data_IF_482540713792
#
_entry.id   IF_482540713792
#
_cell.length_a   1.000
_cell.length_b   1.000
_cell.length_c   1.000
_cell.angle_alpha   90.00
_cell.angle_beta   90.00
_cell.angle_gamma   90.00
#
_symmetry.space_group_name_H-M   'P 1'
#
loop_
_entity.id
_entity.type
_entity.pdbx_description
1 polymer ?
#
# COMPACT_ATOMS: atom_id res chain seq x y z
N UNK A 1 4.99 -1.52 -13.30
CA UNK A 1 5.46 -2.99 -12.92
C UNK A 1 6.06 -4.01 -14.09
N UNK A 2 6.32 -3.32 -14.64
CA UNK A 2 7.44 -3.94 -16.00
C UNK A 2 8.70 -3.99 -15.77
N UNK A 3 9.26 -3.15 -14.97
CA UNK A 3 10.91 -3.29 -14.18
C UNK A 3 10.75 -4.27 -12.92
N UNK A 4 9.75 -4.85 -12.29
CA UNK A 4 9.41 -5.37 -11.31
C UNK A 4 9.73 -7.07 -10.98
N UNK A 5 10.41 -7.48 -10.31
CA UNK A 5 11.01 -8.93 -10.47
C UNK A 5 9.60 -9.94 -9.91
N UNK A 6 9.34 -10.65 -10.49
CA UNK A 6 8.04 -11.62 -10.66
C UNK A 6 7.94 -12.13 -9.00
N UNK A 7 9.49 -12.57 -8.98
CA UNK A 7 9.34 -13.36 -7.54
C UNK A 7 9.41 -12.17 -6.28
N UNK A 8 9.02 -11.63 -6.27
CA UNK A 8 8.99 -10.41 -5.44
C UNK A 8 7.51 -9.62 -4.94
N UNK A 9 7.79 -9.37 -3.85
CA UNK A 9 6.26 -8.31 -3.39
C UNK A 9 6.79 -7.16 -3.38
N UNK A 10 5.97 -6.44 -3.93
CA UNK A 10 6.20 -4.98 -4.04
C UNK A 10 4.88 -4.03 -3.32
N UNK A 11 5.42 -2.42 -2.12
CA UNK A 11 4.91 -1.76 -1.95
C UNK A 11 4.04 -0.98 -3.22
N UNK A 12 2.59 -0.64 -3.26
CA UNK A 12 2.01 -0.01 -4.52
C UNK A 12 1.20 0.87 -3.79
N UNK A 13 1.36 2.25 -3.96
CA UNK A 13 0.85 3.15 -3.81
C UNK A 13 0.55 3.86 -4.76
N UNK A 14 -1.09 3.96 -5.03
CA UNK A 14 -1.69 4.52 -6.30
C UNK A 14 -2.78 5.38 -5.69
N UNK A 15 -3.21 6.09 -6.47
CA UNK A 15 -4.25 7.29 -5.78
C UNK A 15 -4.57 7.67 -4.87
N UNK A 16 -5.68 6.80 -3.77
CA UNK A 16 -6.05 6.79 -2.64
C UNK A 16 -5.89 5.71 -1.69
N UNK A 17 -5.41 4.74 -2.67
CA UNK A 17 -4.87 3.50 -2.06
C UNK A 17 -3.36 3.15 -1.78
N UNK A 18 -2.85 2.39 -1.35
CA UNK A 18 -1.60 1.91 -0.94
C UNK A 18 -1.91 0.17 -0.26
N UNK A 19 -1.35 -0.61 -0.81
CA UNK A 19 -1.06 -2.18 -0.72
C UNK A 19 0.46 -2.52 -1.40
N UNK A 20 0.11 -4.02 -0.76
CA UNK A 20 0.78 -5.19 -1.48
C UNK A 20 1.07 -5.67 -2.70
N UNK A 21 1.52 -5.60 -3.91
CA UNK A 21 1.28 -6.16 -4.81
C UNK A 21 2.66 -7.55 -4.92
N UNK A 22 1.80 -8.94 -5.47
CA UNK A 22 2.69 -9.98 -5.92
C UNK A 22 2.36 -10.64 -7.43
N UNK A 23 3.29 -11.16 -8.39
CA UNK A 23 3.38 -11.68 -9.51
C UNK A 23 2.77 -13.59 -8.70
N UNK A 24 1.56 -13.94 -9.82
CA UNK A 24 1.23 -15.10 -9.29
C UNK A 24 1.09 -15.68 -10.58
N UNK A 25 1.94 -16.54 -10.92
CA UNK A 25 1.85 -17.40 -12.35
C UNK A 25 1.47 -16.26 -13.49
N UNK A 26 2.15 -15.11 -13.70
CA UNK A 26 2.72 -13.72 -14.39
C UNK A 26 1.83 -12.73 -14.01
N UNK A 27 0.65 -13.24 -13.64
CA UNK A 27 -0.70 -12.02 -12.99
C UNK A 27 -0.57 -11.43 -11.80
N UNK A 28 -0.21 -10.23 -12.04
CA UNK A 28 -0.02 -9.07 -10.82
C UNK A 28 -1.54 -9.20 -9.81
N UNK A 29 -1.13 -9.25 -8.50
CA UNK A 29 -2.32 -9.34 -7.41
C UNK A 29 -1.75 -8.17 -6.45
N UNK A 30 -3.04 -7.76 -5.82
CA UNK A 30 -2.86 -7.30 -4.50
C UNK A 30 -3.15 -7.36 -3.41
N UNK A 31 -3.25 -7.02 -2.09
CA UNK A 31 -3.28 -7.71 -1.27
C UNK A 31 -4.77 -6.89 -0.48
N UNK A 32 -5.46 -7.41 -0.34
CA UNK A 32 -7.08 -6.47 0.15
C UNK A 32 -6.88 -6.83 1.70
N UNK A 33 -6.69 -6.04 2.70
CA UNK A 33 -7.11 -5.87 4.32
C UNK A 33 -7.98 -5.08 5.13
N UNK A 34 -9.15 -4.85 4.18
CA UNK A 34 -10.19 -3.82 4.44
C UNK A 34 -10.91 -3.74 5.01
N UNK A 35 -11.30 -5.35 5.36
CA UNK A 35 -12.81 -5.58 5.10
C UNK A 35 -12.82 -7.04 6.22
N UNK A 36 -13.97 -7.58 6.91
CA UNK A 36 -13.78 -8.55 7.93
C UNK A 36 -13.47 -9.96 7.21
N UNK A 37 -14.30 -9.50 6.20
CA UNK A 37 -14.83 -11.30 5.33
C UNK A 37 -14.14 -11.26 3.59
N UNK A 38 -13.48 -10.22 3.43
CA UNK A 38 -12.82 -10.06 2.30
C UNK A 38 -11.72 -9.88 2.09
N UNK A 39 -11.06 -10.79 3.41
CA UNK A 39 -9.08 -10.32 2.66
C UNK A 39 -8.94 -11.40 2.06
N UNK A 40 -7.96 -10.77 1.32
CA UNK A 40 -6.99 -11.94 0.55
C UNK A 40 -6.14 -11.03 -0.03
N UNK A 41 -5.82 -12.39 -1.55
CA UNK A 41 -5.49 -11.62 -2.91
C UNK A 41 -6.01 -11.64 -3.97
N UNK A 42 -6.16 -10.19 -4.76
CA UNK A 42 -7.34 -9.95 -5.78
C UNK A 42 -6.34 -9.74 -7.33
N UNK A 43 -6.87 -9.88 -8.02
CA UNK A 43 -6.23 -9.42 -9.68
C UNK A 43 -6.46 -8.08 -9.30
N UNK A 44 -5.28 -7.56 -10.10
CA UNK A 44 -4.46 -6.34 -10.43
C UNK A 44 -4.97 -5.62 -11.76
N UNK A 45 -6.63 -5.41 -11.52
CA UNK A 45 -6.74 -5.21 -12.85
C UNK A 45 -7.01 -3.69 -12.84
N UNK A 46 -7.33 -3.28 -14.68
CA UNK A 46 -7.89 -1.46 -14.67
C UNK A 46 -9.11 -1.54 -13.54
N UNK A 47 -9.65 -2.13 -13.63
CA UNK A 47 -11.11 -1.99 -12.80
C UNK A 47 -10.79 -1.82 -11.76
N UNK A 48 -10.01 -3.22 -10.89
CA UNK A 48 -9.51 -2.66 -9.51
C UNK A 48 -9.14 -1.48 -8.87
N UNK A 49 -8.14 -1.38 -10.23
CA UNK A 49 -7.37 0.64 -9.72
C UNK A 49 -8.65 1.31 -10.17
N UNK A 50 -9.56 1.51 -10.79
CA UNK A 50 -10.74 2.79 -10.66
C UNK A 50 -11.21 2.41 -9.43
N UNK A 51 -12.26 1.22 -9.36
CA UNK A 51 -13.13 1.09 -8.58
C UNK A 51 -12.55 0.82 -6.85
N UNK A 52 -11.43 0.31 -6.47
CA UNK A 52 -10.34 -0.07 -5.61
C UNK A 52 -9.52 1.23 -4.91
N UNK A 53 -8.81 1.68 -6.03
CA UNK A 53 -7.78 2.53 -5.53
C UNK A 53 -8.30 4.00 -5.90
N UNK A 54 -9.18 4.33 -6.40
CA UNK A 54 -9.67 5.80 -7.18
C UNK A 54 -8.74 6.18 -7.95
N UNK A 55 -7.91 5.18 -8.90
CA UNK A 55 -7.22 5.47 -9.68
C UNK A 55 -8.24 5.60 -11.27
N UNK A 56 -8.91 6.86 -12.00
CA UNK A 56 -9.86 7.23 -12.35
C UNK A 56 -8.69 7.70 -13.35
N UNK A 57 -8.97 8.45 -14.95
CA UNK A 57 -8.48 9.04 -16.09
C UNK A 57 -9.39 10.36 -15.89
N UNK A 58 -10.70 10.61 -15.44
CA UNK A 58 -11.15 11.62 -15.35
C UNK A 58 -10.53 12.65 -14.12
N UNK A 59 -10.08 12.39 -13.01
CA UNK A 59 -9.58 13.44 -11.96
C UNK A 59 -7.99 13.58 -12.76
N UNK A 60 -7.54 14.66 -13.07
CA UNK A 60 -6.48 15.04 -13.70
C UNK A 60 -5.14 16.04 -12.64
N UNK A 61 -5.81 15.31 -11.09
CA UNK A 61 -4.40 15.64 -10.41
C UNK A 61 -3.25 14.93 -10.80
N UNK A 62 -2.37 15.19 -10.48
CA UNK A 62 -0.86 14.31 -10.88
C UNK A 62 -0.93 13.27 -9.73
N UNK A 63 -1.24 11.95 -10.38
CA UNK A 63 -1.38 10.63 -9.42
C UNK A 63 0.16 9.93 -9.15
N UNK A 64 0.75 10.12 -8.38
CA UNK A 64 2.10 9.52 -8.40
C UNK A 64 1.69 8.23 -7.88
N UNK A 65 2.56 7.25 -8.91
CA UNK A 65 2.28 6.27 -8.66
C UNK A 65 3.72 6.04 -8.28
N UNK A 66 3.46 4.78 -6.91
CA UNK A 66 4.90 4.57 -5.92
C UNK A 66 5.22 3.00 -6.34
N UNK A 67 6.02 2.67 -6.53
CA UNK A 67 6.26 0.86 -6.34
C UNK A 67 7.57 1.36 -5.29
N UNK A 68 7.63 0.42 -4.71
CA UNK A 68 8.91 -0.41 -3.92
C UNK A 68 9.01 -1.38 -3.38
N UNK A 69 10.58 -2.22 -3.67
CA UNK A 69 10.49 -3.29 -3.20
C UNK A 69 10.59 -3.16 -1.60
N UNK A 70 9.91 -4.55 -0.66
CA UNK A 70 9.54 -4.55 0.15
C UNK A 70 10.31 -5.05 1.42
N UNK A 71 10.77 -5.77 0.67
CA UNK A 71 12.47 -6.50 1.20
C UNK A 71 13.53 -5.12 1.52
N UNK A 72 13.43 -4.20 0.10
CA UNK A 72 14.42 -3.36 0.40
C UNK A 72 13.77 -1.96 1.39
N UNK A 73 12.44 -1.83 1.52
CA UNK A 73 11.80 -0.86 2.40
C UNK A 73 11.86 -1.17 3.78
N UNK A 74 11.51 -2.58 3.91
CA UNK A 74 11.64 -3.35 5.31
C UNK A 74 12.94 -3.19 5.65
N UNK A 75 14.05 -3.06 5.26
CA UNK A 75 15.48 -3.42 5.52
C UNK A 75 15.95 -1.73 5.31
N UNK A 76 15.48 -0.76 5.18
CA UNK A 76 16.02 0.90 5.35
C UNK A 76 15.83 0.90 7.05
N UNK A 77 17.03 1.18 7.36
CA UNK A 77 16.77 1.96 8.90
C UNK A 77 16.21 2.80 9.31
N UNK A 78 16.16 4.21 8.29
CA UNK A 78 15.27 5.52 7.97
C UNK A 78 13.61 4.68 8.25
N UNK A 79 12.92 3.95 7.46
CA UNK A 79 11.65 3.40 7.50
C UNK A 79 11.35 3.01 8.78
N UNK A 80 12.27 2.11 9.41
CA UNK A 80 12.41 1.40 10.89
C UNK A 80 12.15 2.56 11.60
N UNK A 81 12.92 3.35 11.52
CA UNK A 81 12.87 4.39 12.20
C UNK A 81 11.53 5.37 12.38
N UNK A 82 10.99 5.64 10.86
CA UNK A 82 9.68 6.33 10.87
C UNK A 82 8.99 5.77 11.49
N UNK A 83 9.01 4.60 11.00
CA UNK A 83 7.42 3.40 11.57
C UNK A 83 7.89 3.16 13.53
N UNK A 84 8.75 3.62 14.13
CA UNK A 84 8.88 3.39 15.53
C UNK A 84 8.57 4.92 16.22
N UNK A 85 8.21 5.98 15.47
CA UNK A 85 7.54 6.98 15.84
C UNK A 85 5.99 7.13 15.66
N UNK A 86 5.62 6.07 14.55
CA UNK A 86 4.43 6.12 14.59
C UNK A 86 3.91 5.39 15.79
N UNK A 87 4.44 4.21 15.87
CA UNK A 87 4.48 3.09 16.70
C UNK A 87 5.20 3.27 18.33
N UNK A 88 4.60 5.14 18.61
CA UNK A 88 4.76 5.08 19.74
C UNK A 88 3.96 4.66 20.67
N UNK A 89 4.28 4.70 22.11
CA UNK A 89 3.45 3.70 23.34
C UNK A 89 2.39 4.72 23.54
N UNK A 90 1.35 4.57 23.60
CA UNK A 90 -0.14 5.24 23.92
C UNK A 90 -0.14 6.44 24.54
N UNK A 91 1.08 7.00 25.78
CA UNK A 91 1.00 7.93 25.97
C UNK A 91 1.77 8.81 25.76
N UNK A 92 2.69 8.52 24.43
CA UNK A 92 3.37 9.22 23.77
C UNK A 92 3.25 9.45 22.03
N UNK A 93 1.90 9.23 22.00
CA UNK A 93 1.26 9.34 20.46
C UNK A 93 0.95 10.82 20.48
N UNK A 94 1.58 11.76 19.31
CA UNK A 94 1.27 13.01 19.14
C UNK A 94 -0.34 12.95 17.78
N UNK A 95 -1.28 13.30 18.52
CA UNK A 95 -2.37 12.81 17.78
C UNK A 95 -3.14 14.20 17.15
N UNK A 96 -3.07 13.55 15.82
CA UNK A 96 -3.89 15.25 15.27
C UNK A 96 -5.52 15.11 15.67
N UNK A 97 -6.40 16.25 15.74
CA UNK A 97 -7.76 16.53 16.70
C UNK A 97 -8.65 15.67 16.42
N UNK A 98 -9.06 14.62 15.31
CA UNK A 98 -9.40 13.47 15.61
C UNK A 98 -9.28 11.90 16.28
N UNK A 99 -8.15 12.02 16.24
CA UNK A 99 -7.29 10.72 16.62
C UNK A 99 -7.55 10.48 18.01
N UNK A 100 -8.09 8.97 18.17
CA UNK A 100 -8.26 8.24 19.71
C UNK A 100 -7.79 6.73 19.52
N UNK A 101 -6.90 6.43 21.00
CA UNK A 101 -6.94 5.17 21.22
C UNK A 101 -7.94 4.92 22.12
N UNK A 102 -7.94 3.16 21.80
CA UNK A 102 -9.10 2.23 22.80
C UNK A 102 -8.08 2.36 23.41
#
# INVERSE_FOLDING_TARGET
MADCDKSKEYYLAVSEHATVVKNINGIWHYLELQTEDGNGWFELTPESLKERFGASSRRRKLREIMVYDTEELGNSPEFKTALGYLNTNTGNQVKGSGGYAK
#
